data_IF_047274200642
#
_entry.id   IF_047274200642
#
_cell.length_a   1.000
_cell.length_b   1.000
_cell.length_c   1.000
_cell.angle_alpha   90.00
_cell.angle_beta   90.00
_cell.angle_gamma   90.00
#
_symmetry.space_group_name_H-M   'P 1'
#
loop_
_entity.id
_entity.type
_entity.pdbx_description
1 polymer ?
#
# COMPACT_ATOMS: atom_id res chain seq x y z
N UNK A 1 -27.05 -10.14 17.31
CA UNK A 1 -27.46 -9.60 15.98
C UNK A 1 -26.18 -8.80 15.69
N UNK A 2 -25.30 -9.19 14.42
CA UNK A 2 -24.11 -8.27 14.68
C UNK A 2 -24.82 -6.99 13.34
N UNK A 3 -24.37 -5.94 13.83
CA UNK A 3 -24.75 -4.95 12.54
C UNK A 3 -23.76 -5.03 11.46
N UNK A 4 -24.56 -5.24 10.52
CA UNK A 4 -23.48 -5.05 9.21
C UNK A 4 -22.86 -3.67 8.78
N UNK A 5 -22.03 -3.17 9.07
CA UNK A 5 -21.11 -1.53 8.98
C UNK A 5 -21.78 -1.70 7.17
N UNK A 6 -22.43 -0.96 6.84
CA UNK A 6 -22.75 -0.34 5.26
C UNK A 6 -21.52 0.29 5.11
N UNK A 7 -20.62 -0.54 3.70
CA UNK A 7 -19.37 0.33 3.47
C UNK A 7 -20.26 1.83 1.84
N UNK A 8 -19.67 3.05 2.98
CA UNK A 8 -19.94 4.24 1.93
C UNK A 8 -18.92 4.56 1.39
N UNK A 9 -19.00 4.18 0.25
CA UNK A 9 -17.93 4.84 -1.35
C UNK A 9 -18.45 6.29 -1.48
N UNK A 10 -17.39 7.16 -1.41
CA UNK A 10 -17.14 8.18 -2.26
C UNK A 10 -16.91 8.11 -3.90
N UNK A 11 -17.37 8.61 -4.93
CA UNK A 11 -17.16 8.59 -6.18
C UNK A 11 -16.47 9.98 -6.38
N UNK A 12 -15.23 9.96 -6.86
CA UNK A 12 -14.75 11.39 -7.08
C UNK A 12 -14.01 11.40 -8.63
N UNK A 13 -14.38 12.09 -9.71
CA UNK A 13 -14.32 12.39 -10.53
C UNK A 13 -13.10 13.28 -10.66
N UNK A 14 -12.37 12.86 -11.85
CA UNK A 14 -10.74 13.68 -12.03
C UNK A 14 -10.67 13.92 -12.97
N UNK A 15 -11.55 14.18 -14.16
CA UNK A 15 -11.69 14.62 -15.52
C UNK A 15 -11.78 15.93 -15.54
N UNK A 16 -12.36 16.56 -15.02
CA UNK A 16 -12.20 18.44 -15.08
C UNK A 16 -11.47 18.82 -13.94
N UNK A 17 -10.34 18.57 -13.21
CA UNK A 17 -9.76 19.18 -12.74
C UNK A 17 -8.77 20.12 -12.85
N UNK A 18 -8.73 21.22 -12.42
CA UNK A 18 -8.07 22.72 -12.36
C UNK A 18 -6.00 21.96 -12.97
N UNK A 19 -5.69 22.89 -13.35
CA UNK A 19 -3.85 22.57 -13.43
C UNK A 19 -3.36 22.23 -12.05
N UNK A 20 -4.00 23.08 -10.89
CA UNK A 20 -2.79 23.38 -9.97
C UNK A 20 -2.99 21.76 -9.18
N UNK A 21 -4.66 21.54 -8.91
CA UNK A 21 -5.32 20.12 -8.27
C UNK A 21 -4.61 19.06 -9.42
N UNK A 22 -4.02 18.97 -10.45
CA UNK A 22 -3.48 18.15 -10.75
C UNK A 22 -2.13 17.85 -10.74
N UNK A 23 -1.44 19.11 -10.82
CA UNK A 23 0.23 19.18 -10.22
C UNK A 23 -0.06 18.38 -8.61
N UNK A 24 -1.14 18.90 -7.55
CA UNK A 24 -0.66 18.65 -6.85
C UNK A 24 -1.29 17.04 -6.64
N UNK A 25 -2.21 16.46 -7.30
CA UNK A 25 -2.43 15.29 -7.32
C UNK A 25 -1.00 13.78 -7.71
N UNK A 26 -0.71 14.51 -8.60
CA UNK A 26 0.28 14.30 -9.21
C UNK A 26 1.67 13.92 -8.08
N UNK A 27 2.16 14.90 -7.74
CA UNK A 27 3.18 15.04 -6.54
C UNK A 27 2.81 14.01 -5.51
N UNK A 28 1.66 14.38 -4.79
CA UNK A 28 1.45 13.25 -3.64
C UNK A 28 0.81 11.96 -4.32
N UNK A 29 0.37 11.46 -5.28
CA UNK A 29 0.42 10.37 -6.01
C UNK A 29 1.96 9.45 -6.44
N UNK A 30 2.80 10.52 -6.95
CA UNK A 30 4.72 9.87 -6.86
C UNK A 30 4.75 9.51 -5.38
N UNK A 31 4.62 10.82 -4.64
CA UNK A 31 5.32 10.57 -3.51
C UNK A 31 4.75 9.01 -2.84
N UNK A 32 3.76 8.87 -2.88
CA UNK A 32 2.77 7.93 -2.17
C UNK A 32 3.60 6.36 -3.10
N UNK A 33 3.17 6.30 -4.26
CA UNK A 33 3.88 5.14 -4.74
C UNK A 33 5.19 4.42 -4.62
N UNK A 34 6.08 6.03 -4.37
CA UNK A 34 7.84 5.70 -4.13
C UNK A 34 7.52 5.39 -2.57
N UNK A 35 6.94 5.93 -1.79
CA UNK A 35 7.20 5.21 0.06
C UNK A 35 6.56 4.08 -0.20
N UNK A 36 5.49 3.60 -0.86
CA UNK A 36 4.93 2.42 -1.37
C UNK A 36 6.45 1.25 -1.44
N UNK A 37 7.02 1.72 -2.60
CA UNK A 37 7.96 0.83 -3.29
C UNK A 37 9.30 0.92 -2.03
N UNK A 38 9.55 1.79 -1.44
CA UNK A 38 10.41 1.68 -0.19
C UNK A 38 10.36 0.69 0.65
N UNK A 39 9.21 0.80 1.40
CA UNK A 39 8.45 -0.12 2.31
C UNK A 39 8.49 -1.34 2.18
N UNK A 40 8.03 -1.35 0.43
CA UNK A 40 7.71 -2.97 0.08
C UNK A 40 9.23 -3.27 0.10
N UNK A 41 10.27 -2.91 -0.19
CA UNK A 41 11.15 -3.30 -0.26
C UNK A 41 11.75 -3.98 0.97
N UNK A 42 11.87 -3.28 1.90
CA UNK A 42 12.19 -2.93 3.40
C UNK A 42 11.61 -4.78 3.93
N UNK A 43 10.13 -4.74 3.44
CA UNK A 43 9.60 -6.16 3.64
C UNK A 43 9.88 -7.33 3.18
N UNK A 44 10.09 -7.16 1.59
CA UNK A 44 10.14 -8.45 1.13
C UNK A 44 12.14 -9.01 1.16
N UNK A 45 13.12 -7.82 1.52
CA UNK A 45 14.60 -8.09 2.35
C UNK A 45 14.28 -8.85 3.55
N UNK A 46 12.82 -8.80 4.01
CA UNK A 46 13.22 -9.31 6.00
C UNK A 46 13.78 -8.02 6.16
N UNK A 47 14.45 -6.75 6.04
CA UNK A 47 14.30 -5.85 6.88
C UNK A 47 14.02 -4.82 8.02
N UNK A 48 12.77 -5.44 7.41
CA UNK A 48 10.91 -4.76 8.32
C UNK A 48 9.95 -5.82 8.79
N UNK A 49 9.24 -5.83 9.68
CA UNK A 49 7.73 -6.71 9.90
C UNK A 49 7.14 -5.64 9.06
N UNK A 50 6.10 -6.64 8.58
CA UNK A 50 4.92 -5.84 8.03
C UNK A 50 3.99 -4.83 8.82
N UNK A 51 4.28 -4.26 9.31
CA UNK A 51 3.55 -3.58 10.47
C UNK A 51 3.74 -1.79 9.94
N UNK A 52 2.73 -1.25 10.08
CA UNK A 52 2.78 0.60 10.02
C UNK A 52 3.67 0.76 10.97
N UNK A 53 3.81 0.65 12.14
CA UNK A 53 4.78 1.66 13.07
C UNK A 53 5.93 0.83 12.79
N UNK A 54 6.60 -0.40 12.73
CA UNK A 54 7.84 -0.58 12.21
C UNK A 54 8.43 -0.04 10.90
N UNK A 55 7.53 0.23 9.91
CA UNK A 55 8.05 0.60 8.57
C UNK A 55 7.80 2.29 8.98
N UNK A 56 6.85 2.95 9.38
CA UNK A 56 7.34 3.83 9.93
C UNK A 56 8.07 4.60 10.64
N UNK A 57 9.13 3.89 11.67
CA UNK A 57 10.02 4.28 12.44
C UNK A 57 11.24 4.04 11.15
N UNK A 58 11.38 2.88 10.66
CA UNK A 58 12.56 2.43 9.91
C UNK A 58 12.82 3.63 8.65
N UNK A 59 11.52 4.06 8.42
CA UNK A 59 11.59 5.15 7.00
C UNK A 59 11.61 6.70 7.75
N UNK A 60 11.97 6.89 9.05
CA UNK A 60 11.42 8.34 9.27
C UNK A 60 12.77 9.20 8.44
N UNK A 61 13.65 9.18 8.81
CA UNK A 61 14.89 9.76 8.50
C UNK A 61 15.58 9.48 7.01
N UNK A 62 15.60 8.76 6.56
CA UNK A 62 15.97 8.08 5.35
C UNK A 62 15.07 8.13 3.94
N UNK A 63 13.13 8.28 4.08
CA UNK A 63 12.71 8.58 2.92
C UNK A 63 12.45 9.88 3.07
N UNK A 64 12.77 10.55 1.65
CA UNK A 64 12.16 11.73 1.24
C UNK A 64 11.21 11.96 1.04
N UNK A 65 10.28 10.52 0.67
CA UNK A 65 8.83 10.41 0.28
C UNK A 65 8.16 10.67 1.10
N UNK A 66 8.33 9.97 2.31
CA UNK A 66 7.77 9.47 3.42
C UNK A 66 7.55 11.41 4.15
N UNK A 67 8.85 12.85 4.07
CA UNK A 67 8.94 13.52 4.48
C UNK A 67 7.90 13.94 3.43
N UNK A 68 7.50 13.91 2.18
CA UNK A 68 7.12 14.70 1.37
C UNK A 68 5.61 14.39 1.50
N UNK A 69 5.09 13.74 2.29
CA UNK A 69 3.50 13.54 2.13
C UNK A 69 3.29 14.00 3.77
N UNK A 70 1.96 14.27 4.01
CA UNK A 70 1.25 14.27 5.31
C UNK A 70 1.41 13.88 6.38
N UNK A 71 1.56 12.99 7.66
CA UNK A 71 1.88 12.87 7.84
C UNK A 71 0.74 11.43 8.00
N UNK A 72 -0.41 12.03 8.13
CA UNK A 72 -1.52 10.74 7.71
C UNK A 72 -1.37 9.95 6.60
N UNK A 73 -1.50 10.83 5.45
CA UNK A 73 -1.20 10.21 4.06
C UNK A 73 0.07 8.95 4.18
N UNK A 74 1.01 9.53 4.58
CA UNK A 74 2.46 8.66 4.61
C UNK A 74 1.78 7.11 5.80
N UNK A 75 1.25 7.41 6.65
CA UNK A 75 0.99 6.66 7.79
C UNK A 75 -0.36 5.56 6.91
N UNK A 76 -1.62 5.92 6.20
CA UNK A 76 -2.14 5.05 5.35
C UNK A 76 -1.63 4.22 4.40
N UNK A 77 -0.86 4.61 3.52
CA UNK A 77 -0.29 4.42 2.73
C UNK A 77 0.86 2.81 2.94
N UNK A 78 1.41 3.12 4.59
CA UNK A 78 1.86 1.52 5.45
C UNK A 78 1.34 1.04 5.79
N UNK A 79 0.08 1.41 6.11
CA UNK A 79 -0.81 0.64 6.64
C UNK A 79 -1.51 -0.56 5.43
N UNK A 80 -1.61 0.51 4.79
CA UNK A 80 -2.32 -0.71 3.36
C UNK A 80 -1.32 -1.34 2.18
N UNK A 81 -0.12 -1.13 2.77
CA UNK A 81 1.17 -2.58 2.43
C UNK A 81 0.89 -3.20 3.58
N UNK A 82 1.13 -2.69 4.63
CA UNK A 82 0.87 -3.70 5.94
C UNK A 82 -0.18 -4.38 6.02
N UNK A 83 -1.68 -3.70 5.23
CA UNK A 83 -2.77 -5.13 4.91
C UNK A 83 -2.24 -5.75 4.24
N UNK A 84 -1.89 -5.14 2.65
CA UNK A 84 -2.01 -6.15 2.22
C UNK A 84 -1.02 -7.24 2.26
N UNK A 85 0.41 -7.18 2.65
CA UNK A 85 1.00 -8.48 3.16
C UNK A 85 0.73 -9.17 4.07
N UNK A 86 -0.27 -8.86 5.47
CA UNK A 86 -0.71 -10.01 6.41
C UNK A 86 -2.37 -10.83 5.41
N UNK A 87 -2.42 -9.97 4.59
CA UNK A 87 -3.54 -10.91 3.59
C UNK A 87 -2.60 -11.73 2.80
N UNK A 88 -1.94 -11.16 2.39
CA UNK A 88 -0.70 -12.68 1.29
C UNK A 88 -0.34 -13.49 2.64
N UNK A 89 0.06 -12.80 3.75
CA UNK A 89 0.74 -14.45 4.32
C UNK A 89 -0.53 -15.15 4.92
N UNK A 90 -2.25 -14.33 5.60
CA UNK A 90 -3.35 -15.35 5.93
C UNK A 90 -3.54 -16.33 4.51
N UNK A 91 -3.46 -15.88 3.38
CA UNK A 91 -4.01 -16.61 2.11
C UNK A 91 -3.10 -17.30 1.79
N UNK A 92 -1.51 -17.44 2.08
CA UNK A 92 -1.07 -18.82 2.30
C UNK A 92 -1.21 -19.68 2.96
N UNK A 93 -1.49 -19.24 4.55
CA UNK A 93 -1.81 -20.80 5.46
C UNK A 93 -3.30 -21.15 5.07
N UNK A 94 -4.46 -20.33 3.91
CA UNK A 94 -5.90 -20.79 4.38
C UNK A 94 -6.11 -20.66 3.02
N UNK A 95 -5.62 -21.03 1.54
CA UNK A 95 -5.95 -20.91 0.40
C UNK A 95 -7.15 -21.28 0.20
N UNK A 96 -7.79 -22.07 0.60
CA UNK A 96 -8.85 -22.68 0.34
C UNK A 96 -10.29 -21.62 0.89
N UNK A 97 -10.34 -21.17 1.59
CA UNK A 97 -11.13 -20.03 1.87
C UNK A 97 -11.12 -18.36 1.55
N UNK A 98 -10.29 -18.66 0.57
CA UNK A 98 -10.74 -17.50 -0.87
C UNK A 98 -11.39 -18.09 -1.97
N UNK A 99 -12.26 -16.99 -2.44
CA UNK A 99 -12.86 -17.65 -3.74
C UNK A 99 -12.02 -17.86 -5.22
N UNK A 100 -10.94 -17.72 -5.42
CA UNK A 100 -10.10 -17.72 -6.10
C UNK A 100 -8.24 -17.89 -5.61
N UNK A 101 -8.01 -19.18 -6.26
CA UNK A 101 -6.78 -19.66 -6.17
C UNK A 101 -5.75 -18.49 -6.20
N UNK A 102 -5.23 -17.59 -6.03
CA UNK A 102 -4.04 -16.75 -6.60
C UNK A 102 -2.93 -18.25 -7.60
N UNK A 103 -3.43 -17.63 -9.05
CA UNK A 103 -2.38 -18.58 -9.97
C UNK A 103 -0.76 -17.88 -10.25
N UNK A 104 -0.37 -18.72 -9.57
CA UNK A 104 1.35 -18.64 -10.02
C UNK A 104 1.58 -18.07 -10.91
N UNK A 105 2.14 -16.40 -11.70
CA UNK A 105 2.87 -16.33 -13.00
C UNK A 105 3.67 -17.20 -12.91
N UNK A 106 4.08 -17.89 -13.74
CA UNK A 106 5.26 -18.91 -14.09
C UNK A 106 5.80 -17.66 -14.89
N UNK A 107 6.87 -17.41 -13.96
CA UNK A 107 7.76 -16.71 -14.90
C UNK A 107 8.99 -17.57 -15.37
N UNK A 108 8.67 -17.18 -17.02
CA UNK A 108 9.68 -18.28 -17.37
C UNK A 108 10.91 -17.73 -17.15
N UNK A 109 11.89 -18.79 -16.62
CA UNK A 109 13.37 -18.19 -16.67
C UNK A 109 14.05 -18.98 -18.00
N UNK A 110 13.68 -17.64 -18.94
CA UNK A 110 14.99 -17.99 -19.84
C UNK A 110 16.21 -17.65 -19.89
N UNK A 111 16.50 -19.35 -19.64
CA UNK A 111 17.80 -19.95 -19.66
C UNK A 111 18.81 -18.95 -20.90
#
# INVERSE_FOLDING_TARGET
MKIKKAKRSLRIELNNTDTTTNIVLGYLTYHAGKLWNEANYLVKNKLAKPNKFDLYNKLKDTSIHKKSLQSRTAQIVLDELSRGWRNFFKYLQTPEKYPSPVTRKNYHTDQ
#
